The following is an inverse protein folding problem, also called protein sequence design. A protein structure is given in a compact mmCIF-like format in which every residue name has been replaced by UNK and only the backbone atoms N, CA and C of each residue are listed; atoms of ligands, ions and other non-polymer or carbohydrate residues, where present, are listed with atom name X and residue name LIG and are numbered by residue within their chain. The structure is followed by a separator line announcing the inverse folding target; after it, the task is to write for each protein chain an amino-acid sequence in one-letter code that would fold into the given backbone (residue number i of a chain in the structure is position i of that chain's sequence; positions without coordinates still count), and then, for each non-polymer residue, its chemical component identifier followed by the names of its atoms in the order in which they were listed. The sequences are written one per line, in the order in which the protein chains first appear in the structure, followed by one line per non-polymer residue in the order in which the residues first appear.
data_IF_009895542442
#
_entry.id   IF_009895542442
#
_cell.length_a   1.000
_cell.length_b   1.000
_cell.length_c   1.000
_cell.angle_alpha   90.00
_cell.angle_beta   90.00
_cell.angle_gamma   90.00
#
_symmetry.space_group_name_H-M   'P 1'
#
loop_
_entity.id
_entity.type
_entity.pdbx_description
1 polymer ?
#
# COMPACT_ATOMS: atom_id res chain seq x y z
N UNK A 1 -40.66 -33.66 10.74
CA UNK A 1 -39.24 -34.52 10.58
C UNK A 1 -38.55 -33.68 10.00
N UNK A 2 -37.89 -32.62 11.52
CA UNK A 2 -37.20 -31.54 11.71
C UNK A 2 -35.92 -31.65 11.11
N UNK A 3 -35.42 -31.28 9.74
CA UNK A 3 -33.71 -31.30 9.94
C UNK A 3 -32.90 -30.05 10.50
N UNK A 4 -32.32 -30.57 11.62
CA UNK A 4 -31.90 -29.31 12.62
C UNK A 4 -30.10 -29.38 11.60
N UNK A 5 -29.61 -28.14 10.46
CA UNK A 5 -28.26 -28.58 10.23
C UNK A 5 -27.29 -27.82 11.50
N UNK A 6 -26.13 -28.21 11.98
CA UNK A 6 -25.45 -27.05 12.71
C UNK A 6 -24.77 -26.08 12.06
N UNK A 7 -24.91 -25.12 12.51
CA UNK A 7 -24.11 -23.77 12.68
C UNK A 7 -22.60 -23.84 12.59
N UNK A 8 -21.91 -24.06 11.17
CA UNK A 8 -20.65 -23.89 11.57
C UNK A 8 -20.21 -22.91 11.45
N UNK A 9 -19.65 -22.13 12.60
CA UNK A 9 -19.05 -21.42 13.28
C UNK A 9 -17.63 -20.89 12.45
N UNK A 10 -17.67 -19.90 11.03
CA UNK A 10 -16.45 -19.65 11.11
C UNK A 10 -16.14 -18.43 11.70
N UNK A 11 -14.86 -19.03 12.54
CA UNK A 11 -13.62 -18.47 13.25
C UNK A 11 -12.51 -17.82 11.96
N UNK A 12 -13.13 -16.34 11.96
CA UNK A 12 -12.42 -15.33 11.47
C UNK A 12 -11.61 -15.47 12.05
N UNK A 13 -10.22 -15.65 12.01
CA UNK A 13 -8.51 -15.40 12.14
C UNK A 13 -8.39 -13.90 11.33
N UNK A 14 -8.84 -13.03 12.38
CA UNK A 14 -7.77 -11.20 12.18
C UNK A 14 -6.50 -11.98 12.04
N UNK A 15 -6.14 -11.75 11.13
CA UNK A 15 -4.56 -11.18 11.18
C UNK A 15 -4.42 -10.14 12.05
N UNK A 16 -3.54 -10.50 12.79
CA UNK A 16 -2.78 -9.81 13.72
C UNK A 16 -2.27 -8.42 13.39
N UNK A 17 -2.89 -6.98 13.61
CA UNK A 17 -1.77 -5.70 12.97
C UNK A 17 -0.45 -6.20 13.56
N UNK A 18 0.48 -6.47 12.22
CA UNK A 18 1.82 -6.80 12.51
C UNK A 18 2.40 -5.35 13.30
N UNK A 19 2.64 -5.02 13.96
CA UNK A 19 3.19 -3.67 14.63
C UNK A 19 4.75 -3.87 13.51
N UNK A 20 4.70 -2.05 13.06
CA UNK A 20 5.98 -2.06 12.26
C UNK A 20 6.78 -1.94 13.18
N UNK A 21 7.87 -2.86 13.31
CA UNK A 21 9.13 -2.30 14.08
C UNK A 21 10.23 -1.48 13.66
N UNK A 22 10.01 -0.62 13.11
CA UNK A 22 10.46 0.52 12.88
C UNK A 22 10.29 1.59 13.85
N UNK A 23 11.05 2.67 13.57
CA UNK A 23 11.03 3.96 14.70
C UNK A 23 10.44 5.18 13.85
N UNK A 24 9.06 5.35 13.90
CA UNK A 24 8.38 6.91 13.23
C UNK A 24 8.83 7.88 13.19
N UNK A 25 9.55 8.47 14.23
CA UNK A 25 9.96 9.68 13.96
C UNK A 25 11.63 9.57 13.18
N UNK A 26 12.60 8.53 13.18
CA UNK A 26 13.31 8.50 12.02
C UNK A 26 12.48 8.57 10.84
N UNK A 27 11.54 7.49 10.02
CA UNK A 27 10.84 7.28 9.26
C UNK A 27 10.19 8.72 8.79
N UNK A 28 9.63 9.50 9.71
CA UNK A 28 9.31 10.40 9.60
C UNK A 28 10.36 11.80 8.47
N UNK A 29 11.79 11.55 9.28
CA UNK A 29 12.86 12.54 8.77
C UNK A 29 13.25 12.04 7.80
N UNK A 30 13.34 10.68 7.12
CA UNK A 30 13.72 10.19 5.46
C UNK A 30 12.25 9.99 4.82
N UNK A 31 10.35 10.30 5.16
CA UNK A 31 9.66 10.48 4.13
C UNK A 31 9.80 11.76 3.49
N UNK A 32 10.66 12.51 2.80
CA UNK A 32 10.91 13.23 2.01
C UNK A 32 11.58 13.04 0.78
N UNK A 33 11.75 11.65 0.66
CA UNK A 33 12.06 10.81 -0.37
C UNK A 33 10.44 10.19 -0.91
N UNK A 34 9.59 9.94 -0.50
CA UNK A 34 8.27 9.30 -0.80
C UNK A 34 7.31 10.84 -0.81
N UNK A 35 7.65 11.98 -0.57
CA UNK A 35 6.72 13.02 -0.79
C UNK A 35 6.90 13.71 -1.75
N UNK A 36 8.04 13.19 -2.68
CA UNK A 36 8.22 13.89 -4.05
C UNK A 36 7.64 13.30 -5.02
N UNK A 37 6.58 12.22 -4.45
CA UNK A 37 5.68 11.22 -5.54
C UNK A 37 3.94 11.20 -4.63
N UNK A 38 4.46 10.95 -3.76
CA UNK A 38 2.85 10.73 -2.35
C UNK A 38 2.60 11.74 -1.46
N UNK A 39 1.45 11.84 -1.66
CA UNK A 39 0.68 13.01 -0.59
C UNK A 39 0.25 12.10 0.69
N UNK A 40 0.14 12.47 1.91
CA UNK A 40 -0.67 11.90 2.61
C UNK A 40 -2.14 12.73 3.02
N UNK A 41 -3.04 12.19 2.58
CA UNK A 41 -4.50 12.97 2.28
C UNK A 41 -5.37 12.31 3.20
N UNK A 42 -6.67 12.83 4.01
CA UNK A 42 -6.87 11.69 5.26
C UNK A 42 -8.74 11.63 4.32
N UNK A 43 -9.08 11.46 4.84
CA UNK A 43 -10.87 11.03 3.68
C UNK A 43 -11.72 11.87 3.89
N UNK A 44 -11.49 12.90 4.79
CA UNK A 44 -11.89 14.26 4.78
C UNK A 44 -11.42 15.39 3.65
N UNK A 45 -10.16 15.11 2.92
CA UNK A 45 -9.23 15.79 2.15
C UNK A 45 -8.15 16.58 2.98
N UNK A 46 -8.18 16.90 4.04
CA UNK A 46 -7.21 17.59 4.34
C UNK A 46 -5.90 16.66 4.34
N UNK A 47 -4.76 17.60 4.00
CA UNK A 47 -3.43 17.28 3.60
C UNK A 47 -2.52 17.22 4.91
N UNK A 48 -2.43 16.13 5.29
CA UNK A 48 -1.54 15.62 6.32
C UNK A 48 -0.24 16.04 6.21
N UNK A 49 0.27 15.21 4.87
CA UNK A 49 1.86 15.32 4.11
C UNK A 49 1.67 15.60 2.98
N UNK A 50 1.98 16.79 2.49
CA UNK A 50 2.44 17.49 1.39
C UNK A 50 3.11 16.83 0.50
N UNK A 51 2.70 16.02 -0.66
CA UNK A 51 3.71 15.63 -1.72
C UNK A 51 3.27 15.41 -3.00
N UNK A 52 3.83 14.72 -4.19
CA UNK A 52 3.20 15.01 -5.29
C UNK A 52 2.13 14.30 -5.63
N UNK A 53 1.51 13.86 -6.65
CA UNK A 53 0.20 13.15 -7.59
C UNK A 53 0.80 12.04 -8.17
N UNK A 54 2.09 12.34 -8.61
CA UNK A 54 2.82 11.07 -9.19
C UNK A 54 2.71 9.83 -8.89
N UNK A 55 2.64 9.94 -7.66
CA UNK A 55 2.00 8.17 -6.98
C UNK A 55 0.89 8.60 -6.08
N UNK A 56 0.07 7.41 -5.75
CA UNK A 56 -1.19 7.20 -5.12
C UNK A 56 -0.87 7.97 -3.47
N UNK A 57 -1.95 8.19 -3.13
CA UNK A 57 -2.28 8.44 -1.73
C UNK A 57 -2.04 7.80 -0.66
N UNK A 58 -1.25 8.03 -0.13
CA UNK A 58 -0.42 6.71 1.31
C UNK A 58 -1.39 6.63 2.59
N UNK A 59 -2.46 7.63 2.43
CA UNK A 59 -3.15 7.72 3.79
C UNK A 59 -4.02 6.25 3.77
N UNK A 60 -4.12 5.23 5.17
CA UNK A 60 -4.53 4.01 4.76
C UNK A 60 -3.79 3.27 3.98
N UNK A 61 -2.88 3.25 4.00
CA UNK A 61 -2.21 1.94 2.48
C UNK A 61 -1.62 0.61 3.18
N UNK A 62 -1.25 0.60 4.82
CA UNK A 62 -1.21 -0.21 5.39
C UNK A 62 -2.83 -0.94 5.46
N UNK A 63 -2.32 -2.50 4.71
CA UNK A 63 -3.65 -3.71 4.88
C UNK A 63 -4.65 -3.08 3.60
N UNK A 64 -4.37 -2.16 2.52
CA UNK A 64 -5.18 -2.25 1.24
C UNK A 64 -4.28 -3.35 0.67
N UNK A 65 -5.51 -3.64 -0.43
CA UNK A 65 -5.19 -4.34 -1.63
C UNK A 65 -4.49 -3.30 -2.80
N UNK A 66 -3.23 -4.20 -3.24
CA UNK A 66 -2.58 -3.31 -4.07
C UNK A 66 -3.47 -2.56 -5.45
N UNK A 67 -3.35 -1.05 -6.18
CA UNK A 67 -3.57 -0.89 -7.36
C UNK A 67 -5.20 -0.55 -6.70
N UNK A 68 -5.53 -0.14 -6.17
CA UNK A 68 -6.94 -0.32 -5.28
C UNK A 68 -7.20 1.25 -4.34
N UNK A 69 -6.40 2.42 -4.19
CA UNK A 69 -6.67 3.43 -3.71
C UNK A 69 -7.16 4.22 -5.45
N UNK A 70 -8.83 4.79 -4.64
CA UNK A 70 -9.73 5.41 -5.52
C UNK A 70 -9.44 5.85 -6.80
N UNK A 71 -8.55 6.71 -6.32
CA UNK A 71 -8.04 8.41 -7.03
C UNK A 71 -7.14 7.76 -7.78
N UNK A 72 -6.54 7.30 -7.45
CA UNK A 72 -4.51 6.70 -8.07
C UNK A 72 -5.97 5.83 -9.45
N UNK A 73 -6.91 4.74 -9.12
CA UNK A 73 -7.35 4.28 -9.93
C UNK A 73 -8.10 4.61 -10.94
N UNK A 74 -9.21 5.57 -10.60
CA UNK A 74 -10.16 5.66 -11.18
C UNK A 74 -10.02 7.53 -11.65
N UNK A 75 -9.51 8.29 -11.20
CA UNK A 75 -9.38 9.35 -11.42
C UNK A 75 -10.36 10.35 -10.16
N UNK A 76 -9.54 11.50 -10.29
CA UNK A 76 -10.33 12.68 -9.36
C UNK A 76 -10.09 14.12 -9.39
N UNK A 77 -10.66 14.81 -8.62
CA UNK A 77 -10.67 16.45 -8.96
C UNK A 77 -9.01 16.23 -8.86
N UNK A 78 -8.32 15.98 -7.81
CA UNK A 78 -6.74 16.24 -7.90
C UNK A 78 -5.69 15.54 -8.68
N UNK A 79 -6.42 14.61 -9.16
CA UNK A 79 -5.57 13.46 -10.55
C UNK A 79 -6.94 13.02 -11.66
N UNK A 80 -7.13 13.88 -12.74
CA UNK A 80 -8.01 13.87 -13.59
C UNK A 80 -7.98 12.48 -14.24
N UNK A 81 -6.87 11.37 -14.20
CA UNK A 81 -6.69 10.11 -15.10
C UNK A 81 -6.30 9.20 -13.89
N UNK A 82 -6.35 8.06 -13.78
CA UNK A 82 -6.23 7.25 -13.25
C UNK A 82 -5.16 6.71 -14.02
N UNK A 83 -3.72 6.16 -12.97
CA UNK A 83 -2.52 6.45 -13.11
C UNK A 83 -1.78 4.76 -12.61
N UNK A 84 -2.44 3.91 -12.38
CA UNK A 84 -1.84 2.34 -11.96
C UNK A 84 -1.56 1.78 -13.25
N UNK A 85 -0.42 1.13 -13.52
CA UNK A 85 -0.25 0.27 -14.40
C UNK A 85 -1.20 -1.04 -14.39
N UNK A 86 -1.61 -1.47 -15.44
CA UNK A 86 -2.49 -3.12 -15.28
C UNK A 86 -2.02 -3.96 -14.43
N UNK A 87 -0.62 -4.00 -14.39
CA UNK A 87 0.10 -4.88 -13.33
C UNK A 87 -0.04 -4.39 -12.05
N UNK A 88 -0.37 -3.32 -11.87
CA UNK A 88 -0.39 -2.79 -10.55
C UNK A 88 -1.93 -3.27 -9.98
N UNK A 89 -3.08 -3.20 -10.91
CA UNK A 89 -4.17 -3.49 -10.31
C UNK A 89 -4.59 -5.23 -10.65
N UNK A 90 -3.32 -5.96 -11.73
CA UNK A 90 -3.72 -7.49 -11.80
C UNK A 90 -3.03 -7.64 -10.25
N UNK A 91 -1.99 -6.91 -9.71
CA UNK A 91 -1.24 -7.83 -8.45
C UNK A 91 -2.12 -7.80 -7.11
N UNK A 92 -3.18 -6.42 -7.28
CA UNK A 92 -4.21 -6.42 -6.08
C UNK A 92 -5.38 -7.37 -6.42
N UNK A 93 -5.85 -7.66 -7.97
CA UNK A 93 -7.06 -8.75 -8.42
C UNK A 93 -6.66 -9.94 -7.89
N UNK A 94 -4.70 -10.21 -8.01
CA UNK A 94 -4.23 -11.35 -7.27
C UNK A 94 -4.35 -11.92 -6.17
N UNK A 95 -4.32 -10.75 -5.03
CA UNK A 95 -4.82 -10.80 -3.74
C UNK A 95 -3.45 -10.23 -3.23
N UNK A 96 -2.24 -9.37 -3.67
CA UNK A 96 -1.45 -8.92 -3.05
C UNK A 96 -2.19 -7.39 -2.08
N UNK A 97 -1.71 -7.72 -0.55
CA UNK A 97 -2.25 -6.50 0.34
C UNK A 97 -0.83 -6.01 0.73
N UNK A 98 -1.23 -5.02 1.20
CA UNK A 98 0.18 -4.03 1.57
C UNK A 98 -0.05 -4.16 3.04
N UNK A 99 0.87 -5.46 3.52
CA UNK A 99 0.95 -5.57 4.78
C UNK A 99 2.40 -5.15 5.09
N UNK A 100 2.90 -4.58 6.39
CA UNK A 100 3.96 -3.95 6.62
C UNK A 100 5.40 -4.44 6.18
N UNK A 101 5.17 -6.04 5.89
CA UNK A 101 6.14 -6.73 5.25
C UNK A 101 6.09 -6.72 3.85
N UNK A 102 5.33 -6.57 3.05
CA UNK A 102 5.11 -6.54 1.96
C UNK A 102 5.67 -5.39 1.55
N UNK A 103 5.12 -3.87 1.71
CA UNK A 103 5.77 -2.68 1.68
C UNK A 103 7.32 -2.46 2.06
N UNK A 104 7.74 -2.82 3.06
CA UNK A 104 9.48 -3.04 3.25
C UNK A 104 10.06 -3.65 2.16
N UNK A 105 9.75 -4.64 1.65
CA UNK A 105 9.97 -5.42 0.50
C UNK A 105 9.64 -4.72 -0.93
N UNK A 106 8.93 -4.50 -0.85
CA UNK A 106 8.34 -3.62 -2.21
C UNK A 106 9.44 -2.29 -2.26
N UNK A 107 10.02 -1.48 -1.31
CA UNK A 107 10.07 -0.40 -1.24
C UNK A 107 11.40 -0.27 -1.61
N UNK A 108 12.45 -1.87 -1.28
CA UNK A 108 13.74 -2.29 -1.38
C UNK A 108 13.66 -2.13 -3.25
N UNK A 109 12.78 -3.16 -3.70
CA UNK A 109 12.83 -3.35 -5.15
C UNK A 109 11.50 -3.04 -6.17
N UNK A 110 10.74 -2.13 -6.42
CA UNK A 110 9.29 -2.66 -6.59
C UNK A 110 9.09 -3.33 -8.12
N UNK A 111 10.14 -3.05 -8.95
CA UNK A 111 9.84 -3.87 -10.29
C UNK A 111 10.30 -5.24 -10.26
N UNK A 112 11.20 -5.96 -8.67
CA UNK A 112 11.78 -7.13 -9.23
C UNK A 112 10.30 -8.04 -8.17
N UNK A 113 9.95 -7.04 -7.14
CA UNK A 113 8.93 -7.36 -6.20
C UNK A 113 7.59 -7.60 -7.18
N UNK A 114 7.16 -6.73 -8.01
CA UNK A 114 5.77 -7.23 -8.69
C UNK A 114 5.93 -7.77 -9.34
N UNK A 115 7.17 -8.31 -10.18
CA UNK A 115 7.29 -9.77 -11.25
C UNK A 115 7.66 -11.05 -10.64
N UNK A 116 7.93 -10.77 -9.26
CA UNK A 116 7.65 -11.97 -8.72
C UNK A 116 6.71 -12.28 -7.87
N UNK A 117 5.69 -11.26 -7.41
CA UNK A 117 4.25 -11.50 -7.28
C UNK A 117 3.46 -12.31 -8.19
N UNK A 118 3.63 -11.34 -9.36
CA UNK A 118 2.82 -11.91 -10.73
C UNK A 118 3.40 -13.12 -11.54
N UNK A 119 4.78 -14.10 -10.78
CA UNK A 119 5.36 -14.62 -11.48
C UNK A 119 5.37 -13.97 -13.18
N UNK A 120 5.59 -12.71 -13.44
CA UNK A 120 5.68 -12.12 -14.73
C UNK A 120 7.06 -11.39 -15.00
N UNK A 121 7.95 -11.57 -15.41
CA UNK A 121 9.45 -10.77 -16.12
C UNK A 121 8.95 -9.81 -16.41
N UNK A 122 7.64 -9.31 -17.55
CA UNK A 122 7.90 -8.12 -17.55
C UNK A 122 6.93 -7.31 -17.07
N UNK A 123 6.41 -7.72 -15.93
CA UNK A 123 5.34 -6.73 -15.00
C UNK A 123 5.91 -5.55 -14.64
N UNK A 124 5.16 -4.62 -14.73
CA UNK A 124 5.80 -2.99 -14.08
C UNK A 124 5.07 -2.49 -13.29
N UNK A 125 5.22 -2.12 -11.43
CA UNK A 125 4.81 -1.09 -11.25
C UNK A 125 4.99 0.66 -12.03
N UNK A 126 4.21 1.47 -11.71
CA UNK A 126 4.62 2.88 -11.58
C UNK A 126 5.83 3.25 -10.92
N UNK A 127 6.51 2.49 -9.77
CA UNK A 127 7.44 3.38 -8.95
C UNK A 127 8.11 2.52 -9.21
N UNK A 128 9.29 3.26 -9.72
CA UNK A 128 10.80 2.15 -10.28
C UNK A 128 12.09 2.51 -9.40
N UNK A 129 11.48 3.70 -8.20
CA UNK A 129 12.72 4.10 -6.96
C UNK A 129 12.91 2.96 -6.18
N UNK A 130 14.19 2.67 -5.53
CA UNK A 130 14.66 1.90 -4.70
C UNK A 130 15.19 2.37 -3.30
N UNK A 131 14.50 1.76 -2.91
CA UNK A 131 15.28 2.55 -1.30
C UNK A 131 16.32 1.42 -0.72
N UNK A 132 17.51 2.22 -0.65
CA UNK A 132 18.20 1.12 -0.02
C UNK A 132 18.97 0.86 1.42
N UNK A 133 17.84 1.96 2.09
CA UNK A 133 18.02 1.90 3.50
C UNK A 133 16.71 2.63 4.19
N UNK A 134 16.38 2.24 5.64
CA UNK A 134 15.13 2.75 6.08
C UNK A 134 13.91 2.45 5.71
N UNK A 135 13.89 1.17 4.97
CA UNK A 135 12.49 0.89 5.16
C UNK A 135 11.28 0.76 6.04
N UNK A 136 11.98 0.05 7.02
CA UNK A 136 11.36 -0.05 8.06
C UNK A 136 11.04 0.96 8.92
N UNK A 137 11.49 1.95 8.79
CA UNK A 137 11.72 3.28 9.94
C UNK A 137 10.80 4.31 8.72
N UNK A 138 10.40 4.26 7.48
CA UNK A 138 9.47 4.71 6.47
C UNK A 138 8.25 4.15 7.29
N UNK A 139 8.30 3.07 6.37
CA UNK A 139 7.12 2.02 6.56
C UNK A 139 5.92 2.19 8.28
N UNK A 140 7.14 2.36 9.13
CA UNK A 140 6.58 2.59 10.36
C UNK A 140 5.84 3.94 10.67
N UNK A 141 6.44 5.00 9.99
CA UNK A 141 6.25 6.46 9.69
C UNK A 141 4.73 6.20 9.34
N UNK A 142 4.59 5.85 7.86
CA UNK A 142 3.38 5.62 6.95
C UNK A 142 2.28 4.81 7.97
N UNK A 143 2.53 3.96 8.46
CA UNK A 143 2.02 3.22 9.43
C UNK A 143 0.55 3.68 10.15
N UNK A 144 0.95 4.96 10.83
CA UNK A 144 0.48 5.79 11.73
C UNK A 144 -0.72 6.68 10.82
N UNK A 145 -0.79 6.45 9.79
CA UNK A 145 -1.75 6.98 8.79
C UNK A 145 -2.56 6.30 8.93
N UNK A 146 -2.67 4.42 8.96
CA UNK A 146 -3.66 3.82 8.92
C UNK A 146 -4.11 3.22 9.75
N UNK A 147 -5.48 3.52 9.95
CA UNK A 147 -5.87 3.16 11.42
C UNK A 147 -7.21 1.88 10.66
#
# INVERSE_FOLDING_TARGET
MTKLYPALAALLLFPGLASAEGDPAKGEKMYNRCSACHAIINPEGEVLVKGGITGPNLYGVVGRLAGTENDYRYGSERLPVGMFTDDMIRAGDEGLVWTIENLIEYTKDPIGFIRTFLDDPKARPNMGVKLRKGADDIVAYVATFSE
#
